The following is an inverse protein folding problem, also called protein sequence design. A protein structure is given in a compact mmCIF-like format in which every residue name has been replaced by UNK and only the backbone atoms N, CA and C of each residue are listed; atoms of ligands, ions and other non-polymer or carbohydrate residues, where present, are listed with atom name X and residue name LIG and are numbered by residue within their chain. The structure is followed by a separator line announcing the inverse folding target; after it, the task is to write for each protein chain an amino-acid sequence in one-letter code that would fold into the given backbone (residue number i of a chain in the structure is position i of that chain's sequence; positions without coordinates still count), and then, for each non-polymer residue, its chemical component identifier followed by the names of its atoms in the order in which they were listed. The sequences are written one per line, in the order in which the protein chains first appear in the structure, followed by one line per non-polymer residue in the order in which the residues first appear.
data_IF_971358548030
#
_entry.id   IF_971358548030
#
_cell.length_a   1.000
_cell.length_b   1.000
_cell.length_c   1.000
_cell.angle_alpha   90.00
_cell.angle_beta   90.00
_cell.angle_gamma   90.00
#
_symmetry.space_group_name_H-M   'P 1'
#
loop_
_entity.id
_entity.type
_entity.pdbx_description
1 polymer ?
#
# COMPACT_ATOMS: atom_id res chain seq x y z
N UNK A 1 -6.30 9.90 -37.17
CA UNK A 1 -5.30 8.49 -36.42
C UNK A 1 -5.19 8.72 -34.82
N UNK A 2 -6.10 9.22 -34.10
CA UNK A 2 -5.49 8.92 -33.03
C UNK A 2 -7.41 8.19 -32.07
N UNK A 3 -8.04 7.71 -32.98
CA UNK A 3 -9.13 6.89 -32.38
C UNK A 3 -9.08 5.89 -31.76
N UNK A 4 -7.60 4.88 -32.50
CA UNK A 4 -7.13 3.62 -32.23
C UNK A 4 -6.32 3.20 -30.94
N UNK A 5 -5.65 4.54 -30.50
CA UNK A 5 -4.84 4.77 -29.26
C UNK A 5 -5.90 4.83 -27.86
N UNK A 6 -6.96 5.61 -27.48
CA UNK A 6 -7.62 5.73 -26.55
C UNK A 6 -8.66 4.44 -26.53
N UNK A 7 -8.56 3.53 -27.29
CA UNK A 7 -9.37 2.36 -27.26
C UNK A 7 -8.94 1.08 -26.71
N UNK A 8 -7.34 1.01 -26.68
CA UNK A 8 -6.04 0.32 -26.59
C UNK A 8 -5.47 0.32 -24.72
N UNK A 9 -6.09 1.93 -24.73
CA UNK A 9 -5.26 2.52 -23.46
C UNK A 9 -6.72 1.98 -22.38
N UNK A 10 -7.95 2.49 -22.86
CA UNK A 10 -9.59 2.22 -22.12
C UNK A 10 -9.03 0.26 -21.61
N UNK A 11 -9.07 -0.38 -22.73
CA UNK A 11 -8.52 -1.92 -22.65
C UNK A 11 -7.42 -2.43 -21.79
N UNK A 12 -6.59 -1.35 -21.87
CA UNK A 12 -5.61 -1.74 -20.77
C UNK A 12 -5.72 -1.37 -18.76
N UNK A 13 -6.87 -0.39 -19.06
CA UNK A 13 -7.39 0.28 -17.58
C UNK A 13 -8.17 -0.54 -17.39
N UNK A 14 -9.04 -1.38 -17.73
CA UNK A 14 -10.15 -2.40 -17.68
C UNK A 14 -9.35 -3.80 -17.08
N UNK A 15 -7.86 -3.86 -17.67
CA UNK A 15 -7.16 -4.98 -17.29
C UNK A 15 -6.86 -4.96 -16.00
N UNK A 16 -6.10 -3.26 -15.21
CA UNK A 16 -5.46 -3.57 -14.24
C UNK A 16 -6.61 -3.33 -12.99
N UNK A 17 -7.61 -2.94 -12.95
CA UNK A 17 -8.98 -2.33 -12.09
C UNK A 17 -8.87 -3.91 -11.31
N UNK A 18 -8.55 -5.19 -11.48
CA UNK A 18 -9.04 -6.22 -10.94
C UNK A 18 -7.86 -6.07 -9.51
N UNK A 19 -6.83 -5.13 -9.98
CA UNK A 19 -5.36 -5.24 -8.99
C UNK A 19 -5.75 -4.27 -7.58
N UNK A 20 -6.65 -2.92 -8.21
CA UNK A 20 -6.41 -1.92 -7.26
C UNK A 20 -7.04 -2.44 -5.91
N UNK A 21 -7.47 -3.03 -5.74
CA UNK A 21 -8.42 -3.70 -3.95
C UNK A 21 -6.72 -4.24 -3.06
N UNK A 22 -5.74 -5.14 -4.03
CA UNK A 22 -4.32 -5.77 -3.37
C UNK A 22 -3.46 -4.56 -3.41
N UNK A 23 -3.20 -3.60 -4.48
CA UNK A 23 -3.04 -2.49 -4.38
C UNK A 23 -2.98 -1.65 -3.05
N UNK A 24 -3.97 -1.17 -2.82
CA UNK A 24 -4.55 -0.36 -2.18
C UNK A 24 -3.90 -1.00 -0.69
N UNK A 25 -4.05 -2.08 -0.61
CA UNK A 25 -3.32 -2.85 0.46
C UNK A 25 -2.18 -2.69 0.97
N UNK A 26 -1.12 -2.94 -0.14
CA UNK A 26 0.40 -2.78 -0.55
C UNK A 26 0.69 -1.16 0.18
N UNK A 27 -0.41 -0.46 -1.03
CA UNK A 27 0.16 0.97 -0.54
C UNK A 27 0.38 1.58 0.86
N UNK A 28 -1.23 0.99 1.37
CA UNK A 28 -1.60 2.02 2.56
C UNK A 28 -0.28 0.85 3.87
N UNK A 29 -0.19 -0.32 3.72
CA UNK A 29 1.01 -1.09 4.46
C UNK A 29 2.43 0.20 4.45
N UNK A 30 3.13 0.33 3.31
CA UNK A 30 4.26 0.99 3.22
C UNK A 30 3.50 2.53 3.41
N UNK A 31 2.82 3.00 3.68
CA UNK A 31 2.66 4.81 3.35
C UNK A 31 2.39 4.86 4.83
N UNK A 32 0.81 4.25 5.48
CA UNK A 32 0.53 4.53 6.07
C UNK A 32 -1.08 5.43 6.12
N UNK A 33 -1.49 6.13 5.28
CA UNK A 33 -2.46 6.52 5.31
C UNK A 33 -3.44 6.28 4.19
N UNK A 34 -4.81 6.26 4.10
CA UNK A 34 -5.39 5.34 3.12
C UNK A 34 -5.40 6.46 2.09
N UNK A 35 -5.38 8.51 2.20
CA UNK A 35 -5.00 9.00 1.11
C UNK A 35 -3.71 9.02 0.17
N UNK A 36 -2.90 8.62 0.94
CA UNK A 36 -1.31 8.44 0.15
C UNK A 36 -1.53 7.11 -0.52
N UNK A 37 -2.08 6.05 0.44
CA UNK A 37 -2.24 4.50 -0.42
C UNK A 37 -2.95 4.66 -1.54
N UNK A 38 -4.72 5.80 -2.26
CA UNK A 38 -5.03 6.01 -3.04
C UNK A 38 -4.42 6.82 -4.33
N UNK A 39 -3.49 8.02 -3.47
CA UNK A 39 -2.49 8.53 -4.59
C UNK A 39 -2.01 7.49 -5.58
N UNK A 40 -1.25 6.70 -4.53
CA UNK A 40 -0.02 6.25 -4.76
C UNK A 40 -0.67 5.08 -5.70
N UNK A 41 -1.80 4.33 -5.52
CA UNK A 41 -2.55 3.17 -6.77
C UNK A 41 -2.64 3.56 -7.85
N UNK A 42 -3.37 5.48 -7.57
CA UNK A 42 -3.37 6.18 -8.87
C UNK A 42 -2.43 6.32 -9.64
N UNK A 43 -1.14 7.01 -9.35
CA UNK A 43 0.11 7.00 -10.29
C UNK A 43 0.98 6.09 -10.27
N UNK A 44 0.67 4.00 -9.95
CA UNK A 44 1.09 3.25 -10.38
C UNK A 44 0.10 2.73 -11.64
N UNK A 45 -0.77 3.29 -11.39
CA UNK A 45 -1.73 3.07 -12.90
C UNK A 45 -1.50 3.68 -14.38
N UNK A 46 -1.20 4.88 -13.74
CA UNK A 46 -0.91 6.01 -14.65
C UNK A 46 0.47 5.48 -15.45
N UNK A 47 1.74 5.40 -14.39
CA UNK A 47 2.53 4.92 -14.50
C UNK A 47 2.78 3.26 -15.75
N UNK A 48 1.74 2.32 -15.18
CA UNK A 48 1.67 1.34 -15.72
C UNK A 48 0.88 1.82 -17.11
N UNK A 49 0.21 2.32 -17.43
CA UNK A 49 -0.47 2.93 -19.04
C UNK A 49 0.63 3.83 -20.01
N UNK A 50 1.34 4.53 -19.26
CA UNK A 50 2.46 4.97 -19.63
C UNK A 50 3.67 3.93 -20.16
N UNK A 51 3.71 2.70 -19.58
CA UNK A 51 4.82 1.87 -19.99
C UNK A 51 4.23 0.57 -20.04
N UNK A 52 3.11 0.50 -20.69
CA UNK A 52 2.86 -0.96 -20.72
C UNK A 52 2.94 -1.33 -22.38
N UNK A 53 3.63 -0.51 -23.50
CA UNK A 53 4.08 -0.71 -25.00
C UNK A 53 5.20 -1.52 -24.37
N UNK A 54 6.05 -1.02 -23.58
CA UNK A 54 7.16 -1.72 -22.67
C UNK A 54 7.46 -3.28 -22.26
N UNK A 55 6.26 -3.53 -21.36
CA UNK A 55 5.82 -4.54 -21.02
C UNK A 55 6.11 -5.94 -21.63
N UNK A 56 7.09 -6.42 -21.47
CA UNK A 56 7.45 -7.77 -22.39
C UNK A 56 7.05 -9.08 -21.88
N UNK A 57 6.45 -8.97 -20.85
CA UNK A 57 5.50 -10.11 -20.34
C UNK A 57 6.53 -11.56 -19.42
N UNK A 58 7.74 -10.97 -19.62
CA UNK A 58 9.04 -11.67 -18.70
C UNK A 58 8.51 -11.92 -17.45
N UNK A 59 7.67 -11.49 -16.45
CA UNK A 59 6.79 -11.55 -15.29
C UNK A 59 5.18 -11.43 -15.40
N UNK A 60 4.51 -11.67 -14.27
CA UNK A 60 3.19 -11.44 -14.32
C UNK A 60 3.05 -10.27 -14.09
N UNK A 61 1.65 -9.74 -15.05
CA UNK A 61 1.15 -8.66 -14.58
C UNK A 61 0.87 -7.72 -13.50
N UNK A 62 0.47 -8.78 -12.39
CA UNK A 62 0.60 -8.60 -10.73
C UNK A 62 1.91 -8.22 -10.14
N UNK A 63 3.07 -8.80 -10.70
CA UNK A 63 4.33 -8.80 -10.03
C UNK A 63 4.68 -7.25 -10.61
N UNK A 64 4.52 -7.14 -11.92
CA UNK A 64 5.14 -5.80 -12.64
C UNK A 64 4.40 -4.18 -11.83
N UNK A 65 3.35 -4.76 -11.58
CA UNK A 65 2.32 -3.53 -11.12
C UNK A 65 2.91 -3.53 -9.51
N UNK A 66 3.30 -4.20 -8.87
CA UNK A 66 4.23 -4.34 -7.33
C UNK A 66 5.31 -3.63 -7.33
N UNK A 67 5.86 -4.18 -8.95
CA UNK A 67 6.82 -2.99 -9.09
C UNK A 67 6.95 -1.89 -9.00
N UNK A 68 5.95 -1.36 -9.66
CA UNK A 68 5.60 0.11 -10.05
C UNK A 68 5.16 0.51 -8.68
N UNK A 69 4.02 0.10 -7.97
CA UNK A 69 3.82 0.74 -6.99
C UNK A 69 4.58 0.87 -5.50
N UNK A 70 5.95 -0.34 -5.44
CA UNK A 70 6.97 0.18 -4.73
C UNK A 70 7.50 1.14 -4.66
N UNK A 71 7.86 1.74 -5.92
CA UNK A 71 9.16 2.47 -6.97
C UNK A 71 8.38 3.87 -6.17
N UNK A 72 6.76 4.09 -6.78
CA UNK A 72 5.97 4.99 -6.58
C UNK A 72 5.79 5.34 -5.16
N UNK A 73 5.84 4.79 -4.04
CA UNK A 73 5.68 4.26 -2.59
C UNK A 73 7.36 4.83 -1.81
N UNK A 74 8.18 4.32 -2.78
CA UNK A 74 9.28 4.50 -2.39
C UNK A 74 9.67 6.57 -2.42
N UNK A 75 9.59 6.35 -3.93
CA UNK A 75 9.43 8.19 -4.17
C UNK A 75 8.30 8.88 -3.40
N UNK A 76 7.51 8.91 -3.08
CA UNK A 76 6.74 9.58 -1.81
C UNK A 76 7.50 9.68 -0.55
N UNK A 77 7.83 8.75 0.01
CA UNK A 77 8.73 9.10 1.21
C UNK A 77 9.54 9.64 0.96
N UNK A 78 10.22 9.89 0.23
CA UNK A 78 11.57 10.82 -0.06
C UNK A 78 10.53 12.15 -0.70
N UNK A 79 10.00 12.63 -0.89
CA UNK A 79 9.17 13.33 -0.81
C UNK A 79 9.56 14.44 0.01
N UNK A 80 9.83 15.90 0.31
CA UNK A 80 9.69 17.09 1.09
C UNK A 80 8.85 17.15 2.28
N UNK A 81 7.41 17.04 1.30
CA UNK A 81 6.57 17.07 2.30
C UNK A 81 5.98 16.12 3.24
N UNK A 82 6.60 14.91 2.67
CA UNK A 82 6.33 13.83 4.03
C UNK A 82 7.17 13.72 4.93
N UNK A 83 8.81 14.10 4.41
CA UNK A 83 10.41 14.14 5.74
C UNK A 83 9.27 15.17 6.47
N UNK A 84 8.43 16.29 6.10
CA UNK A 84 7.71 16.90 7.59
C UNK A 84 6.68 16.36 8.42
N UNK A 85 6.49 15.15 7.71
CA UNK A 85 5.33 13.93 9.03
C UNK A 85 6.24 12.70 9.32
N UNK A 86 6.61 13.26 10.41
CA UNK A 86 6.74 11.98 11.51
C UNK A 86 6.09 10.60 11.64
N UNK A 87 6.21 10.06 10.39
CA UNK A 87 5.63 8.59 10.50
C UNK A 87 6.04 7.43 10.88
N UNK A 88 7.41 7.89 11.14
CA UNK A 88 8.48 6.88 12.17
C UNK A 88 8.27 7.47 14.10
N UNK A 89 7.34 6.30 14.49
CA UNK A 89 7.11 6.31 15.93
C UNK A 89 8.29 6.37 16.73
N UNK A 90 9.41 5.63 16.34
CA UNK A 90 11.02 6.17 17.14
C UNK A 90 11.40 4.84 16.20
N UNK A 91 12.85 4.71 16.66
CA UNK A 91 13.79 3.51 16.06
C UNK A 91 13.06 2.11 15.98
N UNK A 92 13.64 1.14 15.32
CA UNK A 92 13.28 -0.27 15.05
C UNK A 92 13.55 -0.40 16.41
N UNK A 93 12.32 -1.07 17.23
CA UNK A 93 12.69 -2.00 18.76
C UNK A 93 12.56 -3.40 18.80
N UNK A 94 13.28 -3.64 19.11
CA UNK A 94 13.82 -4.99 19.64
C UNK A 94 12.35 -5.51 20.27
N UNK A 95 11.51 -6.70 19.92
CA UNK A 95 10.08 -7.28 20.41
C UNK A 95 10.32 -7.18 22.10
N UNK A 96 11.13 -7.54 22.70
CA UNK A 96 11.40 -7.34 24.06
C UNK A 96 11.39 -6.24 24.87
N UNK A 97 11.91 -4.78 24.22
CA UNK A 97 11.82 -3.60 24.54
C UNK A 97 10.03 -2.88 24.53
N UNK A 98 8.85 -3.89 23.51
CA UNK A 98 7.48 -3.25 23.42
C UNK A 98 6.89 -3.41 24.55
N UNK A 99 6.91 -3.99 25.84
CA UNK A 99 6.47 -4.10 26.99
C UNK A 99 5.93 -3.02 28.12
N UNK A 100 6.80 -1.66 26.78
CA UNK A 100 6.86 -0.82 28.35
C UNK A 100 6.88 0.71 26.74
N UNK A 101 4.83 0.71 26.32
CA UNK A 101 4.97 1.49 25.66
C UNK A 101 4.21 3.12 26.33
N UNK A 102 4.58 4.00 26.01
CA UNK A 102 3.87 5.14 26.39
C UNK A 102 2.68 5.63 24.81
N UNK A 103 1.82 6.19 25.70
CA UNK A 103 0.86 6.60 24.83
C UNK A 103 1.26 7.36 23.77
N UNK A 104 1.37 7.42 22.92
CA UNK A 104 2.44 8.37 21.72
C UNK A 104 1.18 9.47 20.99
N UNK A 105 2.08 10.35 21.05
CA UNK A 105 1.17 11.73 20.93
C UNK A 105 0.41 11.44 19.82
N UNK A 106 -0.85 12.16 19.73
CA UNK A 106 -2.03 12.19 18.30
C UNK A 106 -1.62 11.94 16.92
N UNK A 107 -0.44 13.17 16.57
CA UNK A 107 -0.18 13.23 15.68
C UNK A 107 0.83 12.49 15.09
N UNK A 108 1.73 11.43 16.09
CA UNK A 108 2.07 10.40 15.47
C UNK A 108 0.88 8.56 14.82
N UNK A 109 -0.69 9.28 15.44
CA UNK A 109 -1.18 7.68 15.11
C UNK A 109 -1.33 7.37 13.70
N UNK A 110 -0.91 6.19 13.83
CA UNK A 110 -1.33 5.93 11.87
C UNK A 110 -3.13 5.87 11.80
N UNK A 111 -3.36 6.47 10.48
CA UNK A 111 -4.49 6.67 10.27
C UNK A 111 -5.52 5.52 10.05
N UNK A 112 -6.40 4.95 10.34
CA UNK A 112 -7.14 3.83 10.58
C UNK A 112 -7.59 3.54 8.90
N UNK A 113 -7.99 2.51 8.40
CA UNK A 113 -8.45 2.10 7.12
C UNK A 113 -9.68 1.13 7.49
N UNK A 114 -10.36 0.96 6.55
CA UNK A 114 -11.83 -0.05 6.60
C UNK A 114 -11.05 -1.02 6.25
N UNK A 115 -11.36 -2.27 7.07
CA UNK A 115 -11.01 -3.74 6.65
C UNK A 115 -10.97 -4.32 5.58
N UNK A 116 -12.32 -4.22 4.89
CA UNK A 116 -13.00 -4.34 3.75
C UNK A 116 -12.15 -3.50 2.20
N UNK A 117 -11.31 -2.61 2.61
CA UNK A 117 -10.37 -2.05 1.70
C UNK A 117 -8.64 -2.38 1.85
N UNK A 118 -8.31 -3.70 2.51
CA UNK A 118 -6.89 -4.11 2.85
C UNK A 118 -6.79 -5.33 3.69
N UNK A 119 -8.02 -5.95 3.71
CA UNK A 119 -8.18 -7.13 3.63
C UNK A 119 -9.30 -8.37 2.93
N UNK A 120 -8.54 -9.08 2.37
CA UNK A 120 -9.76 -9.70 1.44
C UNK A 120 -10.57 -10.75 2.87
N UNK A 121 -12.15 -10.07 2.27
CA UNK A 121 -13.13 -10.82 3.54
C UNK A 121 -13.73 -12.17 2.67
N UNK A 122 -13.16 -12.45 1.74
CA UNK A 122 -13.64 -14.54 1.33
C UNK A 122 -13.29 -15.08 2.28
N UNK A 123 -14.31 -15.76 2.86
CA UNK A 123 -14.14 -16.75 3.97
C UNK A 123 -15.26 -17.43 4.90
N UNK A 124 -15.13 -18.01 5.95
CA UNK A 124 -16.00 -17.95 6.97
C UNK A 124 -16.08 -17.14 7.74
N UNK A 125 -17.46 -16.34 7.69
CA UNK A 125 -17.26 -15.12 8.90
C UNK A 125 -16.55 -15.30 10.40
N UNK A 126 -16.67 -16.64 11.03
CA UNK A 126 -15.82 -16.92 11.89
C UNK A 126 -14.59 -16.57 11.88
N UNK A 127 -13.78 -17.45 10.84
CA UNK A 127 -12.26 -17.13 10.60
C UNK A 127 -11.75 -15.70 10.10
N UNK A 128 -12.55 -15.34 9.35
CA UNK A 128 -13.02 -14.03 9.15
C UNK A 128 -12.88 -12.65 10.11
N UNK A 129 -13.21 -13.20 11.22
CA UNK A 129 -13.49 -11.97 12.31
C UNK A 129 -12.06 -12.27 13.19
N UNK A 130 -11.68 -14.07 13.23
CA UNK A 130 -10.49 -14.14 14.04
C UNK A 130 -8.98 -13.78 13.60
N UNK A 131 -8.83 -13.83 12.16
CA UNK A 131 -7.50 -13.17 11.44
C UNK A 131 -7.78 -11.64 11.42
N UNK A 132 -9.00 -10.80 11.56
CA UNK A 132 -9.50 -9.47 11.31
C UNK A 132 -8.34 -9.03 13.19
N UNK A 133 -8.85 -9.66 13.98
CA UNK A 133 -8.65 -9.24 14.86
C UNK A 133 -6.88 -9.32 15.25
N UNK A 134 -6.49 -10.27 14.93
CA UNK A 134 -5.00 -10.58 14.76
C UNK A 134 -3.82 -10.27 13.74
N UNK A 135 -4.93 -9.57 12.74
CA UNK A 135 -3.91 -9.02 11.64
C UNK A 135 -3.85 -7.59 11.85
N UNK A 136 -4.55 -7.13 12.60
CA UNK A 136 -5.12 -5.50 12.85
C UNK A 136 -3.85 -5.03 13.93
N UNK A 137 -3.70 -5.96 14.74
CA UNK A 137 -3.04 -6.12 15.83
C UNK A 137 -1.37 -6.44 15.64
N UNK A 138 -1.35 -7.24 14.72
CA UNK A 138 -0.31 -7.42 13.98
C UNK A 138 0.43 -6.04 12.91
N UNK A 139 -0.20 -6.04 12.12
CA UNK A 139 -0.41 -4.91 11.30
C UNK A 139 0.18 -3.02 12.07
N UNK A 140 -0.65 -3.14 13.27
CA UNK A 140 -0.72 -1.99 13.82
C UNK A 140 1.32 -1.82 14.16
N UNK A 141 1.42 -3.04 14.94
CA UNK A 141 2.62 -2.76 15.33
C UNK A 141 3.89 -2.98 14.13
N UNK A 142 3.65 -3.61 13.06
CA UNK A 142 4.54 -3.69 12.11
C UNK A 142 4.65 -2.14 11.52
N UNK A 143 3.35 -1.78 11.48
CA UNK A 143 3.66 0.05 10.59
C UNK A 143 4.61 0.81 11.56
N UNK A 144 4.33 0.59 13.20
CA UNK A 144 4.54 1.32 13.81
C UNK A 144 6.25 0.98 14.30
N UNK A 145 6.94 -0.10 14.17
CA UNK A 145 8.39 -1.06 14.71
C UNK A 145 8.79 -1.22 13.83
N UNK A 146 8.66 -1.56 12.25
CA UNK A 146 9.19 -1.78 11.34
C UNK A 146 9.76 -1.03 10.57
N UNK A 147 10.99 -0.94 10.10
CA UNK A 147 11.38 0.17 8.67
C UNK A 147 11.14 -0.31 7.48
N UNK A 148 11.13 0.93 6.77
CA UNK A 148 9.90 1.00 5.45
C UNK A 148 10.64 -0.39 4.73
N UNK A 149 11.82 -0.70 4.48
CA UNK A 149 11.68 -1.81 3.55
C UNK A 149 11.10 -2.87 4.14
N UNK A 150 10.79 -2.91 5.32
CA UNK A 150 10.33 -4.45 5.75
C UNK A 150 8.72 -4.49 6.31
N UNK A 151 8.54 -3.34 6.13
CA UNK A 151 6.90 -3.20 5.64
C UNK A 151 6.31 -3.72 4.34
#
# INVERSE_FOLDING_TARGET
MQTGRVSALDTVAVDLEPYRHELTGFCYRMLGTMAEADDAVQETFINALRSYDRFEGRSSLRTWLYRIARNVCLDMHRSPQRRARPMELGRSTRFADIVSVEPSPEDKWLQPAPDHRVIDLGGDPAEVAQLRESVRLAFVAALQHLPERQR
#
